data_IF_013162931422
#
_entry.id   IF_013162931422
#
_cell.length_a   1.000
_cell.length_b   1.000
_cell.length_c   1.000
_cell.angle_alpha   90.00
_cell.angle_beta   90.00
_cell.angle_gamma   90.00
#
_symmetry.space_group_name_H-M   'P 1'
#
loop_
_entity.id
_entity.type
_entity.pdbx_description
1 polymer ?
#
# COMPACT_ATOMS: atom_id res chain seq x y z
N UNK A 1 -36.07 17.16 25.32
CA UNK A 1 -35.49 17.55 24.26
C UNK A 1 -33.76 16.50 24.15
N UNK A 2 -33.75 15.84 23.68
CA UNK A 2 -33.10 14.79 23.53
C UNK A 2 -32.46 15.11 22.15
N UNK A 3 -31.39 15.45 21.75
CA UNK A 3 -30.35 15.63 21.24
C UNK A 3 -29.83 14.46 20.41
N UNK A 4 -30.62 13.51 19.37
CA UNK A 4 -30.82 12.66 18.31
C UNK A 4 -29.49 13.69 17.57
N UNK A 5 -28.08 13.11 18.07
CA UNK A 5 -27.38 13.78 16.92
C UNK A 5 -27.32 12.53 16.02
N UNK A 6 -27.91 12.94 14.18
CA UNK A 6 -27.59 11.91 13.65
C UNK A 6 -25.97 11.90 13.26
N UNK A 7 -25.60 11.00 13.85
CA UNK A 7 -24.38 10.15 13.34
C UNK A 7 -24.42 9.47 12.03
N UNK A 8 -24.26 10.17 11.13
CA UNK A 8 -24.29 10.33 9.54
C UNK A 8 -23.22 9.28 9.58
N UNK A 9 -23.49 7.50 8.91
CA UNK A 9 -21.86 6.74 8.91
C UNK A 9 -21.26 7.29 7.92
N UNK A 10 -20.12 7.52 8.49
CA UNK A 10 -18.53 8.07 8.24
C UNK A 10 -18.90 7.31 6.54
N UNK A 11 -18.14 8.40 5.61
CA UNK A 11 -17.96 7.28 4.47
C UNK A 11 -16.90 6.12 4.51
N UNK A 12 -17.65 5.28 3.87
CA UNK A 12 -16.64 3.84 4.38
C UNK A 12 -15.38 4.26 4.00
N UNK A 13 -14.53 4.13 4.98
CA UNK A 13 -13.26 3.95 4.44
C UNK A 13 -12.87 2.85 3.26
N UNK A 14 -13.13 2.94 2.17
CA UNK A 14 -12.71 1.76 1.33
C UNK A 14 -11.54 1.07 2.00
N UNK A 15 -11.04 0.77 2.72
CA UNK A 15 -9.90 -0.12 3.10
C UNK A 15 -9.10 -0.08 2.08
N UNK A 16 -7.97 0.63 1.63
CA UNK A 16 -7.24 0.51 0.44
C UNK A 16 -6.55 -1.11 0.71
N UNK A 17 -6.10 -1.47 -0.63
CA UNK A 17 -5.74 -3.16 -0.69
C UNK A 17 -4.78 -2.75 -0.21
N UNK A 18 -4.51 -3.96 0.78
CA UNK A 18 -2.77 -3.66 1.06
C UNK A 18 -1.67 -3.99 0.08
N UNK A 19 -2.00 -4.43 -0.92
CA UNK A 19 -1.23 -4.53 -2.52
C UNK A 19 -0.95 -3.03 -2.97
N UNK A 20 -1.95 -1.96 -2.57
CA UNK A 20 -2.12 -0.66 -2.71
C UNK A 20 -1.38 0.17 -1.83
N UNK A 21 -1.38 -0.17 -0.54
CA UNK A 21 -0.18 0.41 0.13
C UNK A 21 1.10 0.27 0.57
N UNK A 22 1.27 -0.98 0.08
CA UNK A 22 2.81 -1.42 0.02
C UNK A 22 3.70 -1.02 -1.11
N UNK A 23 2.52 -0.84 -2.37
CA UNK A 23 3.09 -0.16 -3.49
C UNK A 23 3.58 1.27 -3.12
N UNK A 24 3.02 2.01 -2.32
CA UNK A 24 2.88 3.45 -2.27
C UNK A 24 4.45 3.29 -1.10
N UNK A 25 4.64 2.54 -0.36
CA UNK A 25 5.27 2.24 0.23
C UNK A 25 6.74 1.86 -0.53
N UNK A 26 6.96 1.43 -1.10
CA UNK A 26 8.01 0.65 -1.74
C UNK A 26 8.28 1.99 -2.79
N UNK A 27 7.31 3.16 -3.18
CA UNK A 27 7.45 4.17 -4.46
C UNK A 27 8.77 5.15 -3.21
N UNK A 28 7.93 5.12 -2.30
CA UNK A 28 8.39 6.03 -1.17
C UNK A 28 10.18 5.82 -1.01
N UNK A 29 10.32 4.38 -0.54
CA UNK A 29 11.82 3.85 -0.23
C UNK A 29 12.92 3.82 -1.41
N UNK A 30 11.91 3.68 -2.55
CA UNK A 30 12.85 4.06 -4.10
C UNK A 30 13.47 5.30 -4.33
N UNK A 31 12.48 6.15 -4.10
CA UNK A 31 13.06 7.18 -4.14
C UNK A 31 14.17 7.72 -3.26
N UNK A 32 13.96 7.18 -1.66
CA UNK A 32 14.76 7.74 -0.85
C UNK A 32 16.37 6.76 -0.81
N UNK A 33 16.12 5.67 -1.15
CA UNK A 33 17.56 5.15 -2.15
C UNK A 33 18.29 5.64 -2.69
N UNK A 34 17.36 6.19 -4.41
CA UNK A 34 17.76 6.76 -5.38
C UNK A 34 18.26 8.30 -4.84
N UNK A 35 17.97 8.87 -3.90
CA UNK A 35 18.38 9.95 -3.52
C UNK A 35 19.55 9.57 -2.69
N UNK A 36 19.95 8.80 -2.24
CA UNK A 36 21.17 8.63 -1.01
C UNK A 36 22.43 8.34 -1.83
N UNK A 37 23.98 8.22 -1.30
CA UNK A 37 25.18 8.20 -2.19
C UNK A 37 25.12 7.05 -1.72
N UNK A 38 24.65 6.05 -1.40
CA UNK A 38 24.69 4.51 -1.58
C UNK A 38 24.48 4.05 -2.48
N UNK A 39 25.21 2.56 -2.99
CA UNK A 39 25.54 1.93 -4.10
C UNK A 39 23.03 1.27 -4.11
N UNK A 40 22.81 1.37 -5.00
CA UNK A 40 21.75 1.25 -5.18
C UNK A 40 21.21 0.04 -6.13
N UNK A 41 20.93 -1.17 -6.71
CA UNK A 41 20.19 -1.70 -7.73
C UNK A 41 18.90 -1.49 -7.62
N UNK A 42 18.32 -0.66 -8.41
CA UNK A 42 17.18 -0.33 -8.73
C UNK A 42 16.32 -1.34 -9.78
N UNK A 43 17.33 -2.31 -10.20
CA UNK A 43 16.89 -3.17 -10.84
C UNK A 43 16.20 -4.52 -10.33
N UNK A 44 17.15 -4.74 -9.37
CA UNK A 44 16.92 -6.08 -8.76
C UNK A 44 15.68 -5.59 -7.62
N UNK A 45 15.59 -4.36 -7.19
CA UNK A 45 14.52 -3.80 -6.48
C UNK A 45 13.12 -3.85 -6.82
N UNK A 46 12.78 -2.86 -8.34
CA UNK A 46 12.11 -3.21 -8.72
C UNK A 46 11.09 -4.57 -9.49
N UNK A 47 12.37 -5.75 -9.54
CA UNK A 47 11.77 -6.91 -9.90
C UNK A 47 11.14 -7.44 -8.05
N UNK A 48 11.89 -7.47 -6.89
CA UNK A 48 11.69 -8.05 -6.00
C UNK A 48 9.89 -7.31 -5.74
N UNK A 49 9.86 -6.00 -5.79
CA UNK A 49 8.73 -4.63 -5.54
C UNK A 49 7.44 -5.88 -6.34
N UNK A 50 7.77 -6.11 -7.36
CA UNK A 50 6.63 -6.50 -8.52
C UNK A 50 6.16 -8.35 -8.02
N UNK A 51 7.24 -8.82 -7.70
CA UNK A 51 6.91 -10.28 -7.26
C UNK A 51 5.89 -10.12 -5.38
N UNK A 52 6.35 -9.54 -5.06
CA UNK A 52 5.90 -9.10 -4.12
C UNK A 52 4.12 -8.86 -4.16
N UNK A 53 4.05 -7.33 -5.25
CA UNK A 53 2.64 -7.03 -5.47
C UNK A 53 2.16 -8.10 -5.76
N UNK A 54 2.41 -9.35 -6.64
CA UNK A 54 1.73 -10.15 -7.58
C UNK A 54 1.18 -11.20 -6.34
N UNK A 55 2.27 -11.14 -5.15
CA UNK A 55 1.84 -12.17 -4.26
C UNK A 55 0.61 -11.25 -3.31
N UNK A 56 0.79 -10.37 -3.18
CA UNK A 56 0.05 -9.11 -1.88
C UNK A 56 -1.44 -9.33 -2.97
N UNK A 57 -1.79 -9.27 -3.96
CA UNK A 57 -3.13 -9.19 -5.03
C UNK A 57 -3.61 -10.43 -5.26
N UNK A 58 -2.92 -11.78 -4.84
CA UNK A 58 -2.92 -12.80 -4.87
C UNK A 58 -3.78 -13.50 -3.77
N UNK A 59 -3.07 -12.62 -2.31
CA UNK A 59 -3.86 -13.16 -1.53
C UNK A 59 -5.31 -12.35 -0.89
N UNK A 60 -5.34 -11.30 -1.69
CA UNK A 60 -6.43 -10.11 -1.66
C UNK A 60 -7.56 -10.47 -2.47
N UNK A 61 -7.24 -11.17 -3.49
CA UNK A 61 -8.19 -11.95 -4.28
C UNK A 61 -8.71 -13.25 -3.62
N UNK A 62 -7.75 -14.10 -2.49
CA UNK A 62 -8.03 -15.36 -2.04
C UNK A 62 -8.78 -14.81 -0.54
N UNK A 63 -8.62 -13.58 -0.10
CA UNK A 63 -9.58 -12.90 1.05
C UNK A 63 -8.62 -13.33 2.27
N UNK A 64 -7.48 -13.22 1.69
CA UNK A 64 -6.47 -13.36 3.09
C UNK A 64 -5.34 -12.14 3.56
N UNK A 65 -5.54 -11.48 2.29
CA UNK A 65 -5.15 -9.80 2.93
C UNK A 65 -5.87 -8.63 3.01
#
# INVERSE_FOLDING_TARGET
>A
MSLETEIKPLPSYRQKAVSEEFAVYCEAVFERRRNSEEDFDEAAYREAMELALARLRKLEEEGLA
#
